data_IF_296520576666
#
_entry.id   IF_296520576666
#
_cell.length_a   1.000
_cell.length_b   1.000
_cell.length_c   1.000
_cell.angle_alpha   90.00
_cell.angle_beta   90.00
_cell.angle_gamma   90.00
#
_symmetry.space_group_name_H-M   'P 1'
#
loop_
_entity.id
_entity.type
_entity.pdbx_description
1 polymer ?
#
# COMPACT_ATOMS: atom_id res chain seq x y z
N UNK A 1 -4.42 26.19 5.97
CA UNK A 1 -5.43 26.04 5.16
C UNK A 1 -6.63 25.51 5.66
N UNK A 2 -7.52 26.14 6.48
CA UNK A 2 -8.71 25.63 6.77
C UNK A 2 -9.81 25.08 6.57
N UNK A 3 -9.73 23.39 6.54
CA UNK A 3 -10.82 22.75 5.96
C UNK A 3 -12.24 22.99 6.47
N UNK A 4 -12.14 23.86 7.32
CA UNK A 4 -13.83 24.38 8.11
C UNK A 4 -14.37 24.96 6.56
N UNK A 5 -13.63 25.86 5.66
CA UNK A 5 -14.40 26.99 5.21
C UNK A 5 -15.06 26.27 3.81
N UNK A 6 -14.97 25.03 3.32
CA UNK A 6 -15.15 24.46 2.26
C UNK A 6 -16.74 24.01 2.12
N UNK A 7 -17.73 24.22 1.12
CA UNK A 7 -18.67 23.70 1.19
C UNK A 7 -19.15 22.63 0.79
N UNK A 8 -20.02 21.56 1.62
CA UNK A 8 -20.79 20.19 1.11
C UNK A 8 -19.91 19.36 -0.38
N UNK A 9 -20.61 20.24 -0.65
CA UNK A 9 -20.53 19.26 -2.37
C UNK A 9 -18.96 19.77 -2.67
N UNK A 10 -17.88 20.49 -2.43
CA UNK A 10 -16.20 20.93 -2.52
C UNK A 10 -15.98 19.72 -2.17
N UNK A 11 -16.14 19.09 -0.60
CA UNK A 11 -15.80 17.94 0.23
C UNK A 11 -16.14 16.69 -0.57
N UNK A 12 -17.44 16.75 -1.27
CA UNK A 12 -17.88 15.50 -1.84
C UNK A 12 -17.03 15.40 -3.30
N UNK A 13 -16.94 16.32 -3.95
CA UNK A 13 -16.16 16.38 -5.28
C UNK A 13 -14.97 16.01 -4.67
N UNK A 14 -13.98 16.20 -3.59
CA UNK A 14 -12.84 16.02 -3.59
C UNK A 14 -12.91 14.85 -2.87
N UNK A 15 -13.92 13.86 -1.93
CA UNK A 15 -13.80 12.81 -1.69
C UNK A 15 -13.85 11.65 -3.10
N UNK A 16 -14.71 11.78 -3.58
CA UNK A 16 -15.27 11.31 -4.97
C UNK A 16 -13.60 11.09 -5.85
N UNK A 17 -12.75 11.99 -6.06
CA UNK A 17 -11.97 12.13 -6.47
C UNK A 17 -10.51 11.62 -6.17
N UNK A 18 -10.54 11.37 -4.74
CA UNK A 18 -9.75 10.58 -4.16
C UNK A 18 -9.97 9.81 -4.29
N UNK A 19 -11.09 8.75 -4.26
CA UNK A 19 -11.69 7.49 -3.92
C UNK A 19 -11.39 6.83 -5.40
N UNK A 20 -11.55 7.54 -6.30
CA UNK A 20 -11.38 6.99 -8.31
C UNK A 20 -9.53 7.20 -8.32
N UNK A 21 -9.07 8.06 -7.77
CA UNK A 21 -7.47 7.99 -7.60
C UNK A 21 -6.97 6.55 -7.20
N UNK A 22 -7.75 5.96 -5.73
CA UNK A 22 -7.18 5.38 -4.49
C UNK A 22 -7.59 3.56 -5.33
N UNK A 23 -8.67 3.69 -6.54
CA UNK A 23 -9.24 2.16 -6.94
C UNK A 23 -8.07 1.81 -8.46
N UNK A 24 -8.56 3.60 -8.88
CA UNK A 24 -7.34 2.94 -10.21
C UNK A 24 -5.28 2.77 -10.15
N UNK A 25 -5.43 3.16 -9.09
CA UNK A 25 -4.15 3.10 -8.87
C UNK A 25 -3.26 2.09 -7.79
N UNK A 26 -4.22 1.75 -6.91
CA UNK A 26 -4.22 0.30 -6.38
C UNK A 26 -4.84 -0.61 -6.01
N UNK A 27 -4.31 -1.76 -6.17
CA UNK A 27 -5.09 -3.05 -6.08
C UNK A 27 -4.82 -3.93 -4.41
N UNK A 28 -5.65 -4.00 -4.04
CA UNK A 28 -5.57 -4.35 -2.60
C UNK A 28 -5.57 -5.64 -2.98
N UNK A 29 -4.90 -6.71 -2.56
CA UNK A 29 -4.59 -8.60 -2.38
C UNK A 29 -4.56 -8.87 -0.76
N UNK A 30 -5.56 -10.01 -0.92
CA UNK A 30 -5.57 -10.55 0.73
C UNK A 30 -4.87 -11.79 0.11
N UNK A 31 -3.79 -11.81 0.91
CA UNK A 31 -2.94 -12.88 1.31
C UNK A 31 -2.92 -13.83 2.39
N UNK A 32 -3.37 -15.29 2.62
CA UNK A 32 -3.12 -16.00 3.74
C UNK A 32 -1.73 -16.67 3.95
N UNK A 33 -1.17 -15.98 4.52
CA UNK A 33 0.79 -16.94 4.65
C UNK A 33 0.52 -17.85 5.57
N UNK A 34 1.02 -18.35 5.82
CA UNK A 34 2.15 -19.81 7.30
C UNK A 34 2.27 -18.87 8.47
N UNK A 35 2.12 -19.38 9.54
CA UNK A 35 2.54 -17.85 10.85
C UNK A 35 3.80 -17.90 10.99
N UNK A 36 4.77 -18.68 10.53
CA UNK A 36 6.14 -18.70 10.21
C UNK A 36 6.78 -17.86 9.08
N UNK A 37 6.03 -17.51 7.96
CA UNK A 37 6.38 -16.84 6.61
C UNK A 37 5.90 -15.11 7.59
N UNK A 38 4.53 -15.52 7.93
CA UNK A 38 4.04 -14.13 7.80
C UNK A 38 4.89 -13.73 9.29
N UNK A 39 5.74 -14.32 10.65
CA UNK A 39 7.03 -13.78 11.74
C UNK A 39 8.14 -13.40 10.87
N UNK A 40 8.31 -14.21 9.92
CA UNK A 40 9.73 -14.00 9.03
C UNK A 40 9.55 -12.13 8.20
N UNK A 41 8.41 -12.13 7.68
CA UNK A 41 7.87 -10.83 7.01
C UNK A 41 8.05 -10.05 8.42
N UNK A 42 7.64 -9.73 9.22
CA UNK A 42 7.16 -9.03 10.26
C UNK A 42 8.99 -8.59 10.58
N UNK A 43 9.64 -9.78 11.09
CA UNK A 43 11.05 -9.44 11.57
C UNK A 43 12.15 -8.66 10.51
N UNK A 44 11.53 -9.27 9.37
CA UNK A 44 12.51 -8.63 8.42
C UNK A 44 12.01 -6.92 8.24
N UNK A 45 10.93 -6.75 7.97
CA UNK A 45 10.39 -5.12 8.19
C UNK A 45 10.68 -4.22 9.31
N UNK A 46 10.65 -5.29 10.27
CA UNK A 46 11.21 -4.80 11.42
C UNK A 46 12.75 -4.25 11.38
N UNK A 47 13.89 -5.18 10.91
CA UNK A 47 14.84 -5.18 10.73
C UNK A 47 15.10 -3.84 9.98
N UNK A 48 14.52 -3.83 8.41
CA UNK A 48 15.01 -2.64 7.81
C UNK A 48 13.78 -1.24 7.65
N UNK A 49 13.26 -1.26 8.76
CA UNK A 49 12.23 -0.39 8.79
C UNK A 49 11.61 -0.24 7.76
N UNK A 50 10.74 -0.93 7.22
CA UNK A 50 10.21 -0.76 6.05
C UNK A 50 8.60 -1.45 6.15
N UNK A 51 8.24 -0.68 5.54
CA UNK A 51 6.47 -1.35 5.46
C UNK A 51 6.50 -2.17 4.04
N UNK A 52 5.26 -3.20 5.07
CA UNK A 52 5.17 -4.25 4.03
C UNK A 52 4.84 -4.23 2.72
N UNK A 53 4.40 -3.60 1.97
CA UNK A 53 4.34 -3.34 0.91
C UNK A 53 5.45 -2.76 0.00
N UNK A 54 6.74 -1.89 0.40
CA UNK A 54 8.16 -2.01 0.17
C UNK A 54 8.74 -3.43 -0.18
N UNK A 55 8.78 -3.83 1.12
CA UNK A 55 9.32 -5.40 1.02
C UNK A 55 8.82 -6.06 -0.19
N UNK A 56 7.37 -5.69 -0.56
CA UNK A 56 7.00 -7.13 -1.30
C UNK A 56 7.44 -6.49 -2.90
N UNK A 57 7.33 -5.28 -2.87
CA UNK A 57 8.41 -4.15 -3.89
C UNK A 57 9.30 -4.95 -4.20
N UNK A 58 10.53 -4.73 -3.17
CA UNK A 58 11.81 -5.27 -3.28
C UNK A 58 11.67 -6.96 -3.98
N UNK A 59 11.03 -7.71 -3.01
CA UNK A 59 11.13 -9.39 -3.43
C UNK A 59 10.70 -9.20 -4.74
N UNK A 60 9.46 -8.62 -5.69
CA UNK A 60 9.14 -8.95 -6.58
C UNK A 60 10.69 -8.49 -7.83
N UNK A 61 11.10 -7.12 -7.39
CA UNK A 61 12.24 -6.44 -8.02
C UNK A 61 13.42 -7.67 -7.84
N UNK A 62 13.70 -8.33 -7.31
CA UNK A 62 14.54 -9.63 -7.05
C UNK A 62 14.08 -10.59 -7.67
N UNK A 63 13.05 -10.96 -7.88
CA UNK A 63 12.62 -12.17 -8.66
C UNK A 63 12.24 -12.05 -9.74
N UNK A 64 11.98 -10.60 -10.82
CA UNK A 64 12.24 -10.18 -11.59
C UNK A 64 13.60 -9.98 -12.03
N UNK A 65 14.62 -9.63 -11.57
CA UNK A 65 16.10 -9.77 -11.78
C UNK A 65 16.59 -11.22 -11.82
N UNK A 66 16.12 -12.23 -11.51
CA UNK A 66 16.49 -13.85 -11.03
C UNK A 66 15.81 -14.78 -12.68
N UNK A 67 14.62 -14.15 -13.23
CA UNK A 67 14.00 -14.65 -14.20
C UNK A 67 14.78 -13.89 -15.76
N UNK A 68 15.86 -13.17 -15.35
CA UNK A 68 16.32 -13.10 -16.81
C UNK A 68 17.69 -13.39 -17.43
#
# INVERSE_FOLDING_TARGET
MIYSKLSADRKKAINNNSNRYATENYKTITLKLKPDLADDLDSICATESISRPELIKKMVGIYKSLQK
#
